data_IF_417131455736
#
_entry.id   IF_417131455736
#
_cell.length_a   1.000
_cell.length_b   1.000
_cell.length_c   1.000
_cell.angle_alpha   90.00
_cell.angle_beta   90.00
_cell.angle_gamma   90.00
#
_symmetry.space_group_name_H-M   'P 1'
#
loop_
_entity.id
_entity.type
_entity.pdbx_description
1 polymer ?
#
# COMPACT_ATOMS: atom_id res chain seq x y z
N UNK A 1 6.89 -15.22 -10.19
CA UNK A 1 5.78 -14.12 -10.04
C UNK A 1 3.83 -14.71 -9.89
N UNK A 2 3.51 -14.30 -8.94
CA UNK A 2 2.37 -14.71 -8.46
C UNK A 2 0.86 -13.62 -9.49
N UNK A 3 0.40 -14.51 -10.29
CA UNK A 3 -0.72 -14.07 -10.82
C UNK A 3 -2.38 -13.78 -10.38
N UNK A 4 -2.39 -14.94 -9.55
CA UNK A 4 -3.64 -14.82 -8.86
C UNK A 4 -3.74 -15.59 -7.51
N UNK A 5 -3.85 -14.93 -6.37
CA UNK A 5 -5.00 -15.66 -4.86
C UNK A 5 -6.03 -16.27 -5.39
N UNK A 6 -5.96 -17.51 -5.14
CA UNK A 6 -7.14 -18.18 -4.95
C UNK A 6 -8.23 -18.81 -3.90
N UNK A 7 -7.16 -18.31 -2.84
CA UNK A 7 -7.31 -18.59 -1.66
C UNK A 7 -8.23 -18.40 -0.32
N UNK A 8 -9.09 -18.50 0.62
CA UNK A 8 -9.90 -18.13 1.35
C UNK A 8 -9.36 -17.59 2.70
N UNK A 9 -7.87 -17.95 2.92
CA UNK A 9 -7.38 -18.02 4.28
C UNK A 9 -7.23 -15.96 4.93
N UNK A 10 -6.90 -15.99 6.55
CA UNK A 10 -7.09 -14.81 6.57
C UNK A 10 -5.91 -14.55 7.04
N UNK A 11 -4.99 -15.71 7.06
CA UNK A 11 -3.52 -15.64 7.09
C UNK A 11 -2.42 -16.22 5.52
N UNK A 12 -1.59 -15.44 5.46
CA UNK A 12 -0.65 -16.16 4.12
C UNK A 12 0.66 -15.71 3.87
N UNK A 13 1.20 -16.69 4.04
CA UNK A 13 2.90 -16.51 3.78
C UNK A 13 3.15 -16.94 2.56
N UNK A 14 3.92 -16.20 1.63
CA UNK A 14 3.72 -16.04 0.18
C UNK A 14 5.36 -17.16 0.07
N UNK A 15 5.31 -17.98 -0.52
CA UNK A 15 6.91 -19.01 -0.74
C UNK A 15 7.69 -18.16 -1.48
N UNK A 16 9.35 -18.37 -0.96
CA UNK A 16 9.96 -17.14 -1.18
C UNK A 16 10.85 -17.59 -2.65
N UNK A 17 10.11 -18.47 -3.48
CA UNK A 17 10.42 -17.98 -5.32
C UNK A 17 9.62 -17.30 -5.93
N UNK A 18 8.68 -16.24 -5.07
CA UNK A 18 7.91 -15.14 -5.77
C UNK A 18 8.71 -14.00 -5.63
N UNK A 19 8.91 -13.73 -7.18
CA UNK A 19 9.96 -12.41 -6.96
C UNK A 19 8.85 -11.09 -7.28
N UNK A 20 7.69 -11.76 -7.61
CA UNK A 20 6.57 -10.42 -7.78
C UNK A 20 5.27 -10.49 -7.72
N UNK A 21 4.53 -9.74 -7.00
CA UNK A 21 3.38 -9.94 -6.97
C UNK A 21 2.50 -9.30 -8.49
N UNK A 22 1.82 -9.98 -9.27
CA UNK A 22 1.35 -9.30 -10.36
C UNK A 22 -0.09 -8.42 -10.20
N UNK A 23 -0.55 -7.94 -11.09
CA UNK A 23 -1.88 -7.16 -10.61
C UNK A 23 -2.59 -7.38 -10.74
N UNK A 24 -3.84 -7.09 -9.87
CA UNK A 24 -4.85 -7.64 -8.94
C UNK A 24 -4.86 -9.18 -8.67
N UNK A 25 -3.39 -9.28 -7.89
CA UNK A 25 -3.19 -10.87 -7.85
C UNK A 25 -4.00 -11.39 -6.39
N UNK A 26 -4.17 -10.59 -5.92
CA UNK A 26 -4.97 -10.47 -4.44
C UNK A 26 -6.63 -9.64 -4.48
N UNK A 27 -6.84 -9.51 -5.82
CA UNK A 27 -7.88 -8.25 -5.69
C UNK A 27 -9.34 -8.96 -5.15
N UNK A 28 -9.87 -8.15 -4.35
CA UNK A 28 -10.82 -8.67 -3.68
C UNK A 28 -10.79 -9.81 -2.35
N UNK A 29 -9.31 -10.19 -1.91
CA UNK A 29 -9.21 -11.40 -1.10
C UNK A 29 -10.28 -11.17 0.31
N UNK A 30 -11.57 -10.74 0.34
CA UNK A 30 -12.26 -9.84 1.30
C UNK A 30 -11.77 -10.47 3.09
N UNK A 31 -11.23 -12.21 3.09
CA UNK A 31 -10.83 -12.60 4.14
C UNK A 31 -9.85 -12.44 4.25
N UNK A 32 -8.67 -11.96 3.49
CA UNK A 32 -7.37 -11.60 3.69
C UNK A 32 -6.81 -10.70 5.15
N UNK A 33 -6.55 -10.90 6.38
CA UNK A 33 -6.46 -10.09 7.60
C UNK A 33 -4.59 -9.96 7.74
N UNK A 34 -4.29 -11.01 7.47
CA UNK A 34 -2.15 -10.50 7.18
C UNK A 34 -1.70 -11.16 6.14
N UNK A 35 -1.23 -10.87 5.40
CA UNK A 35 0.26 -11.58 4.32
C UNK A 35 1.96 -10.88 4.79
N UNK A 36 2.42 -12.24 3.91
CA UNK A 36 3.68 -11.58 4.90
C UNK A 36 4.33 -11.98 3.20
N UNK A 37 4.89 -11.12 2.88
CA UNK A 37 5.36 -11.46 1.46
C UNK A 37 7.25 -11.67 1.46
N UNK A 38 7.36 -12.63 0.86
CA UNK A 38 9.02 -12.98 1.30
C UNK A 38 9.88 -12.33 0.42
N UNK A 39 11.11 -12.03 1.41
CA UNK A 39 11.92 -11.06 0.97
C UNK A 39 12.82 -11.13 -1.04
N UNK A 40 12.21 -12.07 -2.00
CA UNK A 40 12.92 -11.92 -3.19
C UNK A 40 11.32 -11.38 -3.76
N UNK A 41 10.63 -10.85 -3.28
CA UNK A 41 9.50 -9.82 -3.97
C UNK A 41 10.28 -8.30 -4.10
N UNK A 42 10.45 -7.98 -5.47
CA UNK A 42 10.91 -6.63 -5.78
C UNK A 42 9.72 -6.04 -6.06
N UNK A 43 8.17 -6.32 -6.82
CA UNK A 43 7.78 -5.18 -7.17
C UNK A 43 6.55 -6.05 -7.15
N UNK A 44 5.32 -5.21 -6.84
CA UNK A 44 4.21 -4.94 -6.06
C UNK A 44 3.10 -4.34 -7.72
N UNK A 45 2.52 -5.23 -8.15
CA UNK A 45 1.75 -4.79 -9.24
C UNK A 45 0.22 -3.84 -9.13
N UNK A 46 -0.29 -3.21 -10.27
CA UNK A 46 -1.59 -1.96 -10.15
C UNK A 46 -3.04 -3.46 -9.07
N UNK A 47 -3.41 -2.22 -8.46
CA UNK A 47 -4.81 -2.81 -7.58
C UNK A 47 -3.91 -4.52 -7.05
N UNK A 48 -2.68 -4.96 -6.90
CA UNK A 48 -2.40 -6.41 -6.30
C UNK A 48 -3.07 -6.70 -4.91
N UNK A 49 -3.43 -6.08 -4.03
CA UNK A 49 -4.34 -5.97 -2.54
C UNK A 49 -5.62 -5.04 -2.59
N UNK A 50 -5.93 -4.61 -4.02
CA UNK A 50 -6.97 -3.85 -3.92
C UNK A 50 -8.54 -4.54 -3.37
N UNK A 51 -9.34 -3.88 -2.34
CA UNK A 51 -10.43 -4.39 -1.78
C UNK A 51 -10.28 -5.11 -0.96
N UNK A 52 -8.88 -5.56 -0.57
CA UNK A 52 -8.54 -6.43 0.55
C UNK A 52 -9.62 -5.88 1.91
N UNK A 53 -10.37 -5.78 2.13
CA UNK A 53 -11.28 -5.11 3.33
C UNK A 53 -10.84 -5.29 4.80
N UNK A 54 -10.40 -6.64 5.09
CA UNK A 54 -9.76 -7.15 6.22
C UNK A 54 -8.55 -7.03 6.29
N UNK A 55 -7.98 -6.37 5.41
CA UNK A 55 -6.38 -6.88 5.39
C UNK A 55 -6.17 -5.43 6.87
N UNK A 56 -5.18 -6.31 7.59
CA UNK A 56 -5.11 -5.41 8.76
C UNK A 56 -3.68 -4.74 9.20
N UNK A 57 -2.70 -5.95 8.61
CA UNK A 57 -1.50 -5.63 8.93
C UNK A 57 -0.85 -6.53 7.31
N UNK A 58 0.03 -6.51 6.64
CA UNK A 58 1.38 -6.57 5.67
C UNK A 58 2.55 -6.73 6.18
N UNK A 59 3.35 -7.43 6.02
CA UNK A 59 4.97 -7.49 6.31
C UNK A 59 5.55 -7.18 4.69
N UNK A 60 6.03 -6.34 4.22
CA UNK A 60 6.41 -6.07 2.87
C UNK A 60 7.76 -5.78 3.09
N UNK A 61 9.05 -6.79 2.37
CA UNK A 61 10.12 -6.79 2.50
C UNK A 61 10.78 -5.31 1.90
N UNK A 62 12.07 -5.17 2.48
CA UNK A 62 13.14 -3.79 2.08
C UNK A 62 13.00 -3.59 0.30
N UNK A 63 13.39 -5.07 -0.29
CA UNK A 63 13.38 -5.22 -1.41
C UNK A 63 12.58 -4.67 -2.58
N UNK A 64 11.41 -4.54 -2.14
CA UNK A 64 10.43 -4.01 -2.68
C UNK A 64 10.41 -2.95 -3.39
N UNK A 65 10.84 -2.34 -4.60
CA UNK A 65 11.27 -1.05 -5.31
C UNK A 65 10.23 -0.43 -5.73
N UNK A 66 8.82 -1.25 -6.18
CA UNK A 66 7.85 -0.85 -7.01
C UNK A 66 6.45 -1.27 -6.43
N UNK A 67 5.43 0.03 -5.83
CA UNK A 67 4.11 -0.26 -5.57
C UNK A 67 3.16 0.30 -6.97
N UNK A 68 2.66 -0.86 -7.92
CA UNK A 68 1.72 -0.24 -8.32
C UNK A 68 0.47 0.22 -8.02
N UNK A 69 0.30 1.45 -9.05
CA UNK A 69 -1.13 2.49 -9.13
C UNK A 69 -2.66 1.52 -8.23
N UNK A 70 -3.25 1.80 -7.53
CA UNK A 70 -4.20 1.22 -6.31
C UNK A 70 -3.98 0.36 -5.92
N UNK A 71 -2.60 -0.37 -5.88
CA UNK A 71 -1.67 -2.04 -5.09
C UNK A 71 -2.99 -1.94 -3.62
N UNK A 72 -3.23 -0.86 -2.79
CA UNK A 72 -3.97 -1.40 -1.57
C UNK A 72 -5.12 -0.19 -1.72
N UNK A 73 -5.39 -0.07 -2.73
CA UNK A 73 -7.30 0.93 -2.88
C UNK A 73 -7.93 0.20 -2.16
N UNK A 74 -9.08 0.57 -0.84
CA UNK A 74 -9.79 -0.12 -0.41
C UNK A 74 -9.42 -1.02 0.34
N UNK A 75 -8.29 -1.09 1.15
CA UNK A 75 -8.10 -2.03 2.55
C UNK A 75 -8.88 -0.87 3.83
N UNK A 76 -9.74 -1.35 4.06
CA UNK A 76 -10.74 -0.61 4.80
C UNK A 76 -10.62 -0.55 6.37
N UNK A 77 -9.20 -2.23 6.35
CA UNK A 77 -9.08 -2.53 7.86
C UNK A 77 -7.55 -1.77 8.05
N UNK A 78 -6.62 -1.57 6.74
CA UNK A 78 -5.00 -1.58 7.30
C UNK A 78 -4.74 -0.13 8.08
N UNK A 79 -4.68 -0.08 9.41
CA UNK A 79 -4.14 0.75 9.92
C UNK A 79 -2.98 1.39 10.49
N UNK A 80 -2.15 1.12 10.21
CA UNK A 80 -0.46 0.86 9.75
C UNK A 80 -0.14 0.61 8.53
N UNK A 81 0.72 1.14 7.53
CA UNK A 81 1.76 0.97 6.85
C UNK A 81 3.01 1.47 6.69
N UNK A 82 4.11 0.87 6.74
CA UNK A 82 5.60 0.81 6.42
C UNK A 82 5.73 0.75 4.39
N UNK A 83 6.08 1.86 3.64
CA UNK A 83 6.59 2.01 2.51
C UNK A 83 7.64 1.33 2.23
N UNK A 84 8.68 0.74 1.42
CA UNK A 84 9.87 -0.45 1.88
C UNK A 84 10.45 0.59 1.52
N UNK A 85 12.03 0.80 1.98
CA UNK A 85 13.12 1.70 1.54
C UNK A 85 13.60 1.74 0.14
N UNK A 86 13.38 1.26 -0.55
CA UNK A 86 13.53 0.85 -2.25
C UNK A 86 12.80 1.69 -3.26
N UNK A 87 11.14 2.21 -2.42
CA UNK A 87 10.25 3.01 -3.21
C UNK A 87 10.16 4.33 -3.27
N UNK A 88 10.50 5.03 -4.23
CA UNK A 88 10.69 6.51 -4.84
C UNK A 88 9.23 6.81 -5.00
N UNK A 89 8.16 6.22 -5.81
CA UNK A 89 7.04 6.67 -6.14
C UNK A 89 5.75 5.90 -4.88
N UNK A 90 5.25 7.14 -4.59
CA UNK A 90 3.62 6.40 -4.14
C UNK A 90 2.72 6.78 -5.37
N UNK A 91 2.57 5.93 -6.24
CA UNK A 91 1.73 6.15 -7.66
C UNK A 91 0.51 6.03 -6.78
N UNK A 92 -0.36 6.82 -8.23
CA UNK A 92 -1.63 6.86 -8.34
C UNK A 92 -2.91 6.22 -7.04
N UNK A 93 -3.88 7.06 -6.37
CA UNK A 93 -4.70 6.02 -6.12
C UNK A 93 -4.22 4.56 -4.85
N UNK A 94 -2.94 4.48 -4.39
CA UNK A 94 -2.39 3.31 -4.11
C UNK A 94 -2.82 3.12 -2.42
N UNK A 95 -3.22 3.83 -1.79
CA UNK A 95 -4.19 3.86 -0.55
C UNK A 95 -5.68 4.66 -0.88
N UNK A 96 -6.27 4.82 -2.02
CA UNK A 96 -7.58 5.37 -1.78
C UNK A 96 -8.84 4.67 -1.02
N UNK A 97 -9.22 5.38 -0.32
CA UNK A 97 -10.18 4.38 0.79
C UNK A 97 -9.93 3.60 1.63
N UNK A 98 -8.86 3.95 2.11
CA UNK A 98 -8.40 3.08 3.39
C UNK A 98 -8.56 3.87 4.49
N UNK A 99 -9.82 4.17 5.00
CA UNK A 99 -10.82 4.83 6.30
C UNK A 99 -9.91 4.76 7.44
N UNK A 100 -9.24 3.31 7.33
CA UNK A 100 -9.10 3.10 8.86
C UNK A 100 -7.69 3.72 9.02
N UNK A 101 -6.97 3.79 7.65
CA UNK A 101 -5.16 3.95 7.65
C UNK A 101 -4.69 5.27 8.75
N UNK A 102 -4.36 4.79 9.90
CA UNK A 102 -3.82 5.79 10.66
C UNK A 102 -2.22 6.74 10.97
N UNK A 103 -1.28 5.37 10.30
CA UNK A 103 0.04 5.86 10.28
C UNK A 103 0.80 5.52 9.10
N UNK A 104 1.54 6.21 8.26
CA UNK A 104 2.12 6.30 6.66
C UNK A 104 3.82 6.09 7.56
N UNK A 105 4.70 5.55 7.38
CA UNK A 105 5.73 5.59 7.40
C UNK A 105 6.50 5.88 5.81
N UNK A 106 7.22 6.81 5.60
CA UNK A 106 7.65 6.93 4.16
C UNK A 106 9.31 6.52 4.07
N UNK A 107 9.73 6.18 3.33
CA UNK A 107 11.51 6.19 3.36
C UNK A 107 11.67 7.11 2.56
N UNK A 108 13.50 7.06 3.31
CA UNK A 108 14.07 8.86 3.37
C UNK A 108 14.23 9.22 1.78
N UNK A 109 14.13 8.29 0.76
CA UNK A 109 14.22 7.88 -0.31
C UNK A 109 13.51 8.52 -1.23
N UNK A 110 11.95 8.97 -0.92
CA UNK A 110 11.19 9.11 -1.68
C UNK A 110 10.53 10.34 -2.36
N UNK A 111 10.77 10.65 -3.51
CA UNK A 111 10.67 11.54 -4.53
C UNK A 111 9.09 11.62 -4.78
N UNK A 112 8.09 11.21 -5.04
CA UNK A 112 7.32 11.43 -5.79
C UNK A 112 5.45 10.90 -4.52
N UNK A 113 5.02 11.53 -4.73
CA UNK A 113 3.58 10.96 -3.99
C UNK A 113 2.46 11.81 -5.09
N UNK A 114 1.81 10.89 -5.82
CA UNK A 114 0.69 11.01 -7.38
C UNK A 114 -0.73 11.26 -6.51
N UNK A 115 -1.23 11.83 -7.38
CA UNK A 115 -3.01 12.31 -7.31
C UNK A 115 -3.35 10.70 -6.87
N UNK A 116 -4.33 11.13 -5.81
CA UNK A 116 -4.98 10.27 -5.01
C UNK A 116 -4.44 9.29 -4.24
N UNK A 117 -3.30 9.18 -4.44
CA UNK A 117 -2.19 8.86 -3.44
C UNK A 117 -3.15 7.51 -1.99
N UNK A 118 -3.78 9.01 -1.18
CA UNK A 118 -4.65 8.88 0.15
C UNK A 118 -5.63 9.30 -0.06
N UNK A 119 -6.39 9.47 -1.45
CA UNK A 119 -7.89 9.79 -0.84
C UNK A 119 -8.83 9.32 -0.16
N UNK A 120 -9.38 9.93 0.96
CA UNK A 120 -10.34 8.91 1.90
C UNK A 120 -9.44 8.31 2.58
N UNK A 121 -8.30 8.75 3.12
CA UNK A 121 -7.78 7.95 4.32
C UNK A 121 -8.08 8.80 5.31
N UNK A 122 -9.19 9.27 5.62
CA UNK A 122 -9.73 9.93 6.64
C UNK A 122 -9.82 10.06 8.23
N UNK A 123 -8.87 8.58 8.62
CA UNK A 123 -8.17 8.57 9.76
C UNK A 123 -7.11 8.57 10.12
N UNK A 124 -6.18 9.15 8.74
CA UNK A 124 -4.64 9.89 8.64
C UNK A 124 -4.73 11.20 9.14
N UNK A 125 -4.17 11.17 10.31
CA UNK A 125 -4.04 12.63 11.12
C UNK A 125 -2.75 13.64 10.66
N UNK A 126 -1.74 13.13 10.79
CA UNK A 126 -0.66 13.78 10.75
C UNK A 126 -0.02 13.11 9.34
N UNK A 127 1.21 13.22 8.67
CA UNK A 127 2.20 13.09 7.42
C UNK A 127 3.49 13.71 7.67
N UNK A 128 4.93 12.90 8.33
CA UNK A 128 5.80 13.65 8.01
C UNK A 128 6.48 13.22 6.79
N UNK A 129 6.09 13.84 5.63
CA UNK A 129 6.82 13.33 4.60
C UNK A 129 8.47 14.12 4.41
N UNK A 130 8.96 13.01 3.78
CA UNK A 130 10.69 13.44 2.94
C UNK A 130 10.79 14.50 2.44
N UNK A 131 11.65 15.37 2.83
CA UNK A 131 12.21 16.69 2.71
C UNK A 131 12.57 16.47 0.94
N UNK A 132 12.04 17.17 -0.05
CA UNK A 132 12.63 16.50 -1.47
C UNK A 132 11.60 16.31 -2.09
N UNK A 133 10.22 15.73 -1.29
CA UNK A 133 9.50 14.68 -2.29
C UNK A 133 8.77 16.04 -2.57
N UNK A 134 8.00 15.92 -4.46
CA UNK A 134 7.26 16.37 -5.00
C UNK A 134 5.82 15.82 -4.46
N UNK A 135 5.01 16.46 -4.14
CA UNK A 135 3.57 16.29 -3.90
C UNK A 135 2.63 16.62 -5.10
N UNK A 136 1.91 15.44 -5.10
CA UNK A 136 0.70 16.03 -6.58
C UNK A 136 -0.28 16.50 -6.08
N UNK A 137 -0.75 17.51 -6.74
CA UNK A 137 -2.05 18.22 -6.46
C UNK A 137 -3.11 16.84 -6.23
N UNK A 138 -4.15 17.32 -4.96
CA UNK A 138 -4.62 15.85 -4.93
C UNK A 138 -4.34 15.03 -4.23
N UNK A 139 -3.54 14.68 -4.01
CA UNK A 139 -2.41 13.67 -3.17
C UNK A 139 -3.33 13.03 -1.87
N UNK A 140 -3.52 14.42 -1.38
CA UNK A 140 -4.25 14.23 -0.14
C UNK A 140 -5.67 14.73 0.30
N UNK A 141 -6.69 14.12 -0.93
CA UNK A 141 -7.98 14.57 -0.95
C UNK A 141 -8.95 13.86 -0.08
N UNK A 142 -9.80 14.88 0.43
CA UNK A 142 -11.16 14.24 1.60
C UNK A 142 -9.98 13.98 2.55
N UNK A 143 -9.11 14.08 2.94
CA UNK A 143 -8.58 13.99 4.28
C UNK A 143 -8.80 15.22 5.46
N UNK A 144 -9.75 15.05 6.01
CA UNK A 144 -10.38 16.20 6.42
C UNK A 144 -9.63 16.42 7.87
N UNK A 145 -8.78 15.45 8.21
CA UNK A 145 -8.12 15.75 9.67
C UNK A 145 -6.63 15.57 9.50
N UNK A 146 -6.08 15.52 8.53
CA UNK A 146 -4.62 15.75 8.17
C UNK A 146 -4.29 17.37 8.39
N UNK A 147 -3.54 18.18 9.55
CA UNK A 147 -3.38 19.09 10.47
C UNK A 147 -2.15 19.84 9.91
N UNK A 148 -0.97 19.05 9.67
CA UNK A 148 0.11 19.05 9.36
C UNK A 148 0.74 17.96 8.41
N UNK A 149 1.69 18.61 7.16
CA UNK A 149 2.25 18.15 6.19
C UNK A 149 3.65 18.44 6.50
#
# INVERSE_FOLDING_TARGET
MLLRYKGKNSYVILPGCIQEIGSNAFLSARNLRIAVLPDSVTKIGAQAFSECRQLVKMHIPDTVTLIGSGAFSSCKSLTEFTIPNGVQTIASDTFWGCTALKTIHFPAGLRRIEPNAFHGCTALLSVEVPAGTSIAEGAFPLNTCITQI
#
